data_IF_822647225763
#
_entry.id   IF_822647225763
#
_cell.length_a   1.000
_cell.length_b   1.000
_cell.length_c   1.000
_cell.angle_alpha   90.00
_cell.angle_beta   90.00
_cell.angle_gamma   90.00
#
_symmetry.space_group_name_H-M   'P 1'
#
loop_
_entity.id
_entity.type
_entity.pdbx_description
1 polymer ?
#
# COMPACT_ATOMS: atom_id res chain seq x y z
N UNK A 1 -6.61 64.39 10.01
CA UNK A 1 -6.60 64.62 8.29
C UNK A 1 -5.80 63.44 7.75
N UNK A 2 -6.88 62.63 7.07
CA UNK A 2 -6.04 61.43 6.13
C UNK A 2 -6.28 61.41 5.30
N UNK A 3 -5.08 61.18 4.73
CA UNK A 3 -4.66 61.59 3.52
C UNK A 3 -5.07 60.28 2.77
N UNK A 4 -6.73 60.25 1.80
CA UNK A 4 -6.92 59.15 1.14
C UNK A 4 -5.81 59.26 -0.26
N UNK A 5 -4.70 57.77 -0.46
CA UNK A 5 -4.40 57.53 -1.97
C UNK A 5 -5.48 57.23 -2.73
N UNK A 6 -5.74 58.23 -3.71
CA UNK A 6 -6.29 58.06 -5.16
C UNK A 6 -5.35 57.13 -5.90
N UNK A 7 -6.30 55.68 -6.03
CA UNK A 7 -5.58 55.06 -6.92
C UNK A 7 -6.19 55.40 -8.25
N UNK A 8 -4.71 55.95 -9.31
CA UNK A 8 -5.19 56.30 -10.65
C UNK A 8 -6.00 54.99 -11.40
N UNK A 9 -7.05 55.75 -12.28
CA UNK A 9 -7.75 54.79 -12.99
C UNK A 9 -7.12 53.90 -13.95
N UNK A 10 -7.39 52.74 -14.23
CA UNK A 10 -6.77 52.31 -15.70
C UNK A 10 -6.85 52.23 -16.64
N UNK A 11 -5.83 52.66 -17.84
CA UNK A 11 -6.07 52.98 -19.10
C UNK A 11 -7.39 52.02 -19.42
N UNK A 12 -8.33 52.62 -19.93
CA UNK A 12 -9.73 51.91 -20.82
C UNK A 12 -8.78 51.00 -21.90
N UNK A 13 -8.94 49.94 -21.88
CA UNK A 13 -8.54 49.51 -23.38
C UNK A 13 -7.82 48.05 -23.39
N UNK A 14 -7.79 47.26 -22.14
CA UNK A 14 -7.25 45.67 -22.03
C UNK A 14 -8.61 44.91 -21.95
N UNK A 15 -8.56 44.25 -23.04
CA UNK A 15 -9.41 43.11 -22.52
C UNK A 15 -8.65 42.02 -21.55
N UNK A 16 -9.81 41.56 -20.68
CA UNK A 16 -9.18 40.65 -19.86
C UNK A 16 -8.69 39.31 -20.54
N UNK A 17 -7.41 39.52 -20.31
CA UNK A 17 -6.56 38.49 -20.66
C UNK A 17 -7.17 37.34 -20.44
N UNK A 18 -7.82 36.13 -21.45
CA UNK A 18 -8.76 35.28 -21.18
C UNK A 18 -7.73 34.51 -20.18
N UNK A 19 -8.29 33.64 -18.94
CA UNK A 19 -7.79 32.90 -17.98
C UNK A 19 -7.01 31.46 -19.25
N UNK A 20 -5.56 31.56 -18.73
CA UNK A 20 -4.59 30.38 -19.68
C UNK A 20 -5.65 29.35 -18.96
N UNK A 21 -5.90 28.47 -19.63
CA UNK A 21 -6.25 27.03 -19.26
C UNK A 21 -5.54 26.45 -18.23
N UNK A 22 -5.78 25.84 -17.61
CA UNK A 22 -4.87 25.17 -16.49
C UNK A 22 -4.27 24.22 -17.24
N UNK A 23 -2.74 24.62 -16.86
CA UNK A 23 -1.87 23.62 -17.05
C UNK A 23 -2.25 22.00 -16.88
N UNK A 24 -2.03 21.09 -18.15
CA UNK A 24 -2.02 19.94 -18.04
C UNK A 24 -1.93 18.99 -16.85
N UNK A 25 -0.91 19.60 -15.86
CA UNK A 25 0.03 18.92 -15.07
C UNK A 25 -0.38 19.95 -13.87
N UNK A 26 -1.75 20.42 -13.51
CA UNK A 26 -2.42 20.90 -12.21
C UNK A 26 -3.03 20.06 -11.82
N UNK A 27 -2.27 19.44 -10.67
CA UNK A 27 -3.10 18.55 -10.03
C UNK A 27 -3.67 19.50 -8.78
N UNK A 28 -5.00 19.49 -8.87
CA UNK A 28 -5.66 19.95 -8.05
C UNK A 28 -5.38 19.77 -6.36
N UNK A 29 -5.67 20.80 -5.53
CA UNK A 29 -5.35 20.31 -3.59
C UNK A 29 -6.83 20.21 -3.64
N UNK A 30 -6.57 19.40 -1.95
CA UNK A 30 -7.37 19.51 -1.22
C UNK A 30 -7.66 20.49 -0.22
N UNK A 31 -8.66 20.84 0.84
CA UNK A 31 -8.81 21.92 1.45
C UNK A 31 -7.64 22.23 2.26
N UNK A 32 -6.93 21.17 2.58
CA UNK A 32 -5.67 21.11 3.48
C UNK A 32 -4.42 21.44 2.63
N UNK A 33 -4.31 21.52 1.38
CA UNK A 33 -2.94 21.95 0.53
C UNK A 33 -2.21 20.69 -0.48
N UNK A 34 -2.46 19.60 0.35
CA UNK A 34 -2.08 18.68 -0.58
C UNK A 34 -2.74 18.28 -2.05
N UNK A 35 -1.72 17.80 -2.55
CA UNK A 35 -2.06 17.68 -4.13
C UNK A 35 -3.12 16.41 -4.25
N UNK A 36 -4.63 16.50 -4.87
CA UNK A 36 -5.30 15.37 -4.78
C UNK A 36 -5.32 14.58 -6.00
N UNK A 37 -5.70 13.24 -5.57
CA UNK A 37 -5.56 11.99 -6.23
C UNK A 37 -6.65 12.09 -7.79
N UNK A 38 -6.15 12.36 -8.77
CA UNK A 38 -6.73 12.26 -10.11
C UNK A 38 -7.74 11.14 -10.74
N UNK A 39 -7.41 10.13 -9.68
CA UNK A 39 -8.31 8.52 -9.82
C UNK A 39 -9.21 8.89 -8.98
N UNK A 40 -10.41 8.23 -9.29
CA UNK A 40 -11.75 7.52 -8.57
C UNK A 40 -10.84 5.95 -7.97
N UNK A 41 -11.83 6.46 -6.29
CA UNK A 41 -11.71 4.79 -6.01
C UNK A 41 -11.98 3.41 -6.90
N UNK A 42 -13.04 3.63 -7.42
CA UNK A 42 -13.75 2.50 -7.89
C UNK A 42 -12.99 2.16 -9.61
N UNK A 43 -12.15 3.04 -10.08
CA UNK A 43 -11.45 2.88 -11.30
C UNK A 43 -9.70 2.10 -10.60
N UNK A 44 -9.74 2.43 -9.46
CA UNK A 44 -8.65 2.00 -8.72
C UNK A 44 -8.44 0.28 -8.19
N UNK A 45 -9.74 0.10 -8.33
CA UNK A 45 -10.38 -1.36 -7.91
C UNK A 45 -10.63 -1.96 -9.25
N UNK A 46 -11.00 -1.38 -9.79
CA UNK A 46 -11.22 -2.00 -11.37
C UNK A 46 -9.80 -2.16 -12.19
N UNK A 47 -8.79 -1.27 -11.96
CA UNK A 47 -7.78 -1.05 -12.60
C UNK A 47 -6.92 -3.02 -11.82
N UNK A 48 -6.91 -2.38 -10.32
CA UNK A 48 -6.30 -3.71 -9.51
C UNK A 48 -6.72 -5.01 -9.90
N UNK A 49 -8.35 -5.42 -9.89
CA UNK A 49 -8.58 -6.66 -10.54
C UNK A 49 -7.94 -6.73 -12.01
N UNK A 50 -8.37 -6.02 -12.92
CA UNK A 50 -7.61 -6.01 -14.01
C UNK A 50 -5.78 -6.67 -14.19
N UNK A 51 -5.54 -6.04 -12.84
CA UNK A 51 -3.64 -6.52 -12.74
C UNK A 51 -3.88 -7.57 -12.81
N UNK A 52 -4.54 -8.06 -11.39
CA UNK A 52 -4.65 -9.55 -11.55
C UNK A 52 -5.05 -10.75 -12.08
N UNK A 53 -5.72 -10.23 -13.49
CA UNK A 53 -6.11 -10.94 -14.31
C UNK A 53 -5.25 -11.02 -15.45
N UNK A 54 -4.34 -10.21 -15.57
CA UNK A 54 -3.39 -10.28 -16.37
C UNK A 54 -1.96 -10.66 -16.10
N UNK A 55 -2.13 -10.40 -14.73
CA UNK A 55 -1.06 -11.62 -13.86
C UNK A 55 -1.19 -13.02 -13.79
N UNK A 56 -2.42 -13.37 -13.67
CA UNK A 56 -2.79 -14.55 -14.14
C UNK A 56 -2.70 -15.50 -15.14
N UNK A 57 -2.99 -14.42 -16.32
CA UNK A 57 -2.59 -15.05 -16.96
C UNK A 57 -1.21 -14.86 -17.69
N UNK A 58 -0.41 -14.03 -17.72
CA UNK A 58 1.05 -14.31 -17.36
C UNK A 58 1.52 -15.36 -16.98
N UNK A 59 1.20 -15.90 -15.63
CA UNK A 59 1.63 -16.88 -15.03
C UNK A 59 1.04 -18.66 -15.45
N UNK A 60 0.55 -18.42 -16.58
CA UNK A 60 -0.19 -19.83 -17.49
C UNK A 60 0.90 -20.66 -17.69
N UNK A 61 1.74 -19.69 -18.40
CA UNK A 61 3.13 -20.83 -19.42
C UNK A 61 3.63 -21.09 -18.20
N UNK A 62 4.11 -20.53 -16.71
CA UNK A 62 4.90 -20.92 -16.00
C UNK A 62 3.72 -22.47 -15.38
N UNK A 63 3.07 -22.34 -15.11
CA UNK A 63 2.08 -24.08 -14.67
C UNK A 63 2.44 -24.90 -15.43
N UNK A 64 2.58 -24.79 -16.69
CA UNK A 64 2.95 -25.54 -17.80
C UNK A 64 3.80 -26.52 -17.73
N UNK A 65 4.90 -25.93 -17.10
CA UNK A 65 6.25 -26.11 -17.29
C UNK A 65 7.12 -26.76 -15.82
N UNK A 66 6.50 -25.68 -15.27
CA UNK A 66 6.82 -26.07 -13.10
C UNK A 66 6.11 -27.52 -12.66
N UNK A 67 6.69 -28.24 -11.76
CA UNK A 67 5.70 -29.26 -11.07
C UNK A 67 5.02 -28.25 -10.10
N UNK A 68 3.83 -28.77 -10.59
CA UNK A 68 2.17 -28.64 -9.80
C UNK A 68 2.47 -28.58 -8.22
N UNK A 69 2.19 -27.27 -7.41
CA UNK A 69 1.83 -27.36 -6.23
C UNK A 69 3.41 -28.06 -5.10
N UNK A 70 4.08 -27.65 -5.79
CA UNK A 70 5.37 -27.30 -5.19
C UNK A 70 5.94 -26.19 -4.31
N UNK A 71 6.37 -25.45 -3.35
CA UNK A 71 6.61 -24.52 -2.46
C UNK A 71 7.67 -23.33 -3.66
N UNK A 72 8.57 -23.95 -4.58
CA UNK A 72 9.33 -22.98 -5.52
C UNK A 72 8.08 -22.79 -6.16
N UNK A 73 7.78 -23.94 -7.09
CA UNK A 73 6.59 -23.15 -8.45
C UNK A 73 5.16 -21.72 -7.70
N UNK A 74 5.05 -22.19 -5.99
CA UNK A 74 4.08 -20.80 -6.12
C UNK A 74 4.77 -19.75 -5.52
N UNK A 75 5.74 -19.84 -5.15
CA UNK A 75 6.72 -18.90 -4.76
C UNK A 75 7.08 -18.17 -6.45
N UNK A 76 7.81 -19.14 -7.30
CA UNK A 76 7.81 -17.95 -8.43
C UNK A 76 6.53 -17.47 -8.85
N UNK A 77 5.52 -18.20 -9.11
CA UNK A 77 4.34 -17.48 -9.24
C UNK A 77 3.70 -16.29 -8.61
N UNK A 78 3.97 -16.45 -7.44
CA UNK A 78 3.69 -15.06 -6.70
C UNK A 78 4.86 -13.76 -6.63
N UNK A 79 5.73 -14.41 -7.45
CA UNK A 79 7.04 -13.49 -7.35
C UNK A 79 6.42 -12.51 -9.08
N UNK A 80 6.05 -13.27 -9.94
CA UNK A 80 5.78 -12.89 -11.28
C UNK A 80 4.43 -12.09 -11.58
N UNK A 81 3.69 -13.08 -10.75
CA UNK A 81 2.21 -12.25 -10.71
C UNK A 81 2.12 -10.87 -9.68
N UNK A 82 3.00 -10.46 -8.29
CA UNK A 82 3.03 -9.19 -8.28
C UNK A 82 4.16 -8.06 -9.07
N UNK A 83 5.36 -8.50 -9.38
CA UNK A 83 5.68 -8.05 -10.84
C UNK A 83 4.68 -7.16 -11.83
N UNK A 84 4.43 -8.30 -12.15
CA UNK A 84 3.06 -7.88 -13.43
C UNK A 84 1.91 -7.01 -12.89
N UNK A 85 1.18 -7.10 -11.45
CA UNK A 85 0.28 -6.34 -10.87
C UNK A 85 0.99 -5.24 -10.80
N UNK A 86 2.47 -4.57 -10.13
CA UNK A 86 3.01 -3.58 -10.18
C UNK A 86 3.02 -2.45 -11.39
N UNK A 87 4.16 -3.83 -12.13
CA UNK A 87 3.87 -3.08 -13.51
C UNK A 87 2.43 -2.29 -14.34
N UNK A 88 1.01 -3.08 -14.15
CA UNK A 88 0.32 -2.88 -14.88
C UNK A 88 -0.22 -1.52 -14.04
N UNK A 89 -0.29 -1.52 -13.01
CA UNK A 89 -0.53 0.07 -11.67
C UNK A 89 0.36 0.93 -12.36
N UNK A 90 1.72 0.64 -12.39
CA UNK A 90 2.90 2.10 -12.65
C UNK A 90 2.36 2.02 -13.76
N UNK A 91 2.05 1.57 -15.14
CA UNK A 91 1.55 1.72 -16.48
C UNK A 91 0.61 2.83 -16.20
N UNK A 92 -0.66 2.33 -15.67
CA UNK A 92 -2.24 2.69 -16.07
C UNK A 92 -1.78 4.19 -15.04
N UNK A 93 -1.03 4.62 -13.95
CA UNK A 93 -0.53 5.75 -13.46
C UNK A 93 0.21 6.60 -14.42
N UNK A 94 1.42 6.07 -14.88
CA UNK A 94 2.26 7.15 -15.78
C UNK A 94 1.24 7.77 -17.43
N UNK A 95 0.42 6.24 -17.59
CA UNK A 95 -0.58 6.90 -18.82
C UNK A 95 -1.69 7.71 -18.66
N UNK A 96 -2.18 7.49 -17.35
CA UNK A 96 -3.82 8.14 -17.07
C UNK A 96 -3.22 9.31 -16.14
N UNK A 97 -2.81 9.50 -15.03
CA UNK A 97 -2.16 10.47 -14.42
C UNK A 97 -1.36 10.98 -14.14
N UNK A 98 -0.85 11.96 -14.86
CA UNK A 98 0.19 12.79 -14.74
C UNK A 98 0.69 13.47 -13.29
N UNK A 99 1.28 13.75 -12.76
CA UNK A 99 1.46 14.37 -11.24
C UNK A 99 1.19 13.08 -10.25
N UNK A 100 0.94 11.71 -10.71
CA UNK A 100 0.78 10.84 -9.30
C UNK A 100 1.87 10.62 -8.35
N UNK A 101 2.83 10.97 -8.73
CA UNK A 101 4.23 10.72 -7.73
C UNK A 101 4.33 12.41 -6.56
N UNK A 102 3.76 13.53 -7.33
CA UNK A 102 3.46 14.48 -6.11
C UNK A 102 2.30 14.02 -5.14
N UNK A 103 1.12 13.41 -5.62
CA UNK A 103 -0.02 12.67 -4.59
C UNK A 103 0.19 11.89 -3.82
N UNK A 104 1.32 11.06 -4.45
CA UNK A 104 1.84 10.39 -3.25
C UNK A 104 3.06 10.26 -2.60
N UNK A 105 3.09 12.01 -2.65
CA UNK A 105 4.32 12.73 -1.52
C UNK A 105 5.91 12.16 -1.67
N UNK A 106 6.10 12.00 -2.91
CA UNK A 106 7.65 11.66 -3.28
C UNK A 106 8.39 12.85 -2.28
N UNK A 107 9.32 12.57 -1.65
CA UNK A 107 10.14 13.46 -0.93
C UNK A 107 10.87 13.94 -1.77
N UNK A 108 11.39 15.08 -1.55
CA UNK A 108 12.64 15.74 -1.98
C UNK A 108 14.17 15.29 -2.14
N UNK A 109 14.53 15.60 -2.94
CA UNK A 109 16.04 15.09 -2.87
C UNK A 109 16.73 15.50 -1.71
N UNK A 110 17.64 14.74 -1.05
CA UNK A 110 18.27 14.91 0.37
C UNK A 110 17.54 14.43 1.28
N UNK A 111 16.24 14.49 1.69
CA UNK A 111 15.21 14.10 2.20
C UNK A 111 14.94 12.32 2.74
N UNK A 112 15.07 11.78 1.83
CA UNK A 112 15.09 10.22 1.68
C UNK A 112 15.60 9.14 3.23
N UNK A 113 16.76 9.84 3.55
CA UNK A 113 17.23 9.19 4.70
C UNK A 113 16.18 9.40 5.93
N UNK A 114 15.83 10.08 6.40
CA UNK A 114 15.07 10.89 7.54
C UNK A 114 13.88 10.43 7.11
N UNK A 115 13.20 10.05 6.22
CA UNK A 115 11.85 9.40 5.93
C UNK A 115 11.81 7.97 6.04
N UNK A 116 12.87 7.44 5.30
CA UNK A 116 13.49 5.53 5.50
C UNK A 116 13.61 5.74 7.00
N UNK A 117 14.53 6.27 7.49
CA UNK A 117 14.88 6.31 9.18
C UNK A 117 13.23 6.34 10.35
N UNK A 118 12.55 7.23 9.81
CA UNK A 118 11.17 7.00 10.19
C UNK A 118 10.55 6.16 10.25
N UNK A 119 10.16 5.22 8.51
CA UNK A 119 9.38 4.37 8.30
C UNK A 119 10.34 3.10 9.20
N UNK A 120 11.34 2.71 9.13
CA UNK A 120 12.28 2.06 10.13
C UNK A 120 11.64 2.05 11.67
N UNK A 121 11.88 2.63 12.27
CA UNK A 121 11.45 3.44 13.27
C UNK A 121 9.84 2.46 13.98
N UNK A 122 9.20 3.14 12.97
CA UNK A 122 7.61 2.85 13.11
C UNK A 122 7.41 1.51 12.79
N UNK A 123 8.17 0.82 11.98
CA UNK A 123 7.90 -0.72 11.76
C UNK A 123 8.34 -1.17 12.72
N UNK A 124 9.71 -0.91 13.59
CA UNK A 124 10.10 -1.74 14.99
C UNK A 124 8.64 -1.49 15.92
N UNK A 125 8.52 -0.66 16.14
CA UNK A 125 7.03 -0.43 16.71
C UNK A 125 5.97 -1.07 16.15
N UNK A 126 5.41 -1.17 15.30
CA UNK A 126 4.82 -1.82 14.74
C UNK A 126 4.52 -3.28 15.14
N UNK A 127 5.75 -4.41 14.57
CA UNK A 127 5.58 -5.53 14.60
C UNK A 127 5.07 -6.05 16.00
N UNK A 128 6.04 -5.91 17.18
CA UNK A 128 5.56 -6.43 18.52
C UNK A 128 4.01 -6.15 19.02
N UNK A 129 3.75 -4.84 19.29
CA UNK A 129 2.11 -4.19 18.47
C UNK A 129 1.08 -4.74 17.90
N UNK A 130 1.40 -5.17 16.54
CA UNK A 130 0.38 -5.93 15.65
C UNK A 130 0.30 -7.36 16.12
N UNK A 131 1.52 -8.06 16.14
CA UNK A 131 1.78 -9.32 16.26
C UNK A 131 1.48 -9.61 17.73
N UNK A 132 2.27 -9.63 18.79
CA UNK A 132 1.99 -9.64 20.43
C UNK A 132 0.83 -9.52 20.44
N UNK A 133 0.48 -8.09 20.56
CA UNK A 133 -0.64 -7.46 21.30
C UNK A 133 -1.88 -7.72 20.78
N UNK A 134 -2.22 -6.84 19.42
CA UNK A 134 -3.24 -7.27 18.44
C UNK A 134 -3.56 -8.82 18.41
N UNK A 135 -2.36 -9.53 18.02
CA UNK A 135 -2.78 -10.49 17.66
C UNK A 135 -2.89 -11.83 18.97
N UNK A 136 -2.36 -11.52 19.91
CA UNK A 136 -2.37 -12.03 21.25
C UNK A 136 -3.78 -11.98 21.27
N UNK A 137 -4.39 -10.65 21.79
CA UNK A 137 -6.20 -10.49 21.74
C UNK A 137 -6.89 -11.05 21.25
N UNK A 138 -6.56 -10.98 19.52
CA UNK A 138 -7.49 -11.64 18.91
C UNK A 138 -7.71 -12.74 19.07
N UNK A 139 -6.10 -13.69 18.99
CA UNK A 139 -6.28 -15.31 19.31
C UNK A 139 -7.19 -15.78 20.30
N UNK A 140 -7.11 -15.30 21.84
CA UNK A 140 -7.61 -15.27 23.11
C UNK A 140 -8.96 -14.89 22.48
N UNK A 141 -9.42 -13.82 21.91
CA UNK A 141 -11.29 -13.65 21.20
C UNK A 141 -11.54 -14.69 20.37
N UNK A 142 -10.78 -15.23 19.41
CA UNK A 142 -11.42 -15.67 18.58
C UNK A 142 -11.44 -17.26 19.05
N UNK A 143 -10.69 -17.80 19.99
CA UNK A 143 -10.77 -18.70 20.62
C UNK A 143 -12.07 -19.09 21.93
N UNK A 144 -12.24 -17.91 22.04
CA UNK A 144 -13.33 -17.70 23.04
C UNK A 144 -14.62 -17.72 22.57
N UNK A 145 -14.69 -17.54 21.39
CA UNK A 145 -15.83 -17.21 20.85
C UNK A 145 -16.29 -18.44 19.81
N UNK A 146 -15.08 -19.04 19.22
CA UNK A 146 -15.09 -20.27 17.94
C UNK A 146 -15.21 -21.70 19.13
N UNK A 147 -14.32 -21.64 20.35
CA UNK A 147 -14.45 -22.60 21.15
C UNK A 147 -13.32 -23.62 20.06
N UNK A 148 -13.00 -23.52 18.97
CA UNK A 148 -11.33 -23.73 18.62
C UNK A 148 -9.99 -23.38 18.95
N UNK A 149 -8.87 -24.23 19.01
CA UNK A 149 -7.86 -23.76 18.76
C UNK A 149 -7.44 -23.43 17.43
N UNK A 150 -6.99 -21.87 18.22
CA UNK A 150 -6.22 -20.27 16.98
C UNK A 150 -5.04 -20.75 16.89
N UNK A 151 -4.46 -21.04 15.66
CA UNK A 151 -2.84 -20.70 15.28
C UNK A 151 -2.86 -19.68 13.67
N UNK A 152 -1.46 -18.99 13.88
CA UNK A 152 -1.48 -18.03 12.49
C UNK A 152 -1.14 -19.07 11.51
N UNK A 153 -1.74 -18.98 10.49
CA UNK A 153 -1.17 -19.51 9.64
C UNK A 153 0.05 -19.66 8.58
N UNK A 154 0.78 -20.51 8.36
CA UNK A 154 1.99 -20.55 7.84
C UNK A 154 2.02 -19.77 6.59
N UNK A 155 2.52 -18.53 6.22
CA UNK A 155 2.83 -17.92 5.24
C UNK A 155 4.05 -18.27 4.27
N UNK A 156 4.92 -19.31 5.07
CA UNK A 156 6.19 -19.81 4.58
C UNK A 156 6.58 -20.86 4.34
N UNK A 157 6.34 -21.79 3.03
CA UNK A 157 6.53 -23.15 2.88
C UNK A 157 7.79 -23.28 3.77
N UNK A 158 7.57 -25.36 4.06
CA UNK A 158 8.71 -25.07 5.15
C UNK A 158 9.60 -26.29 4.55
N UNK A 159 9.59 -26.26 3.19
CA UNK A 159 10.51 -27.73 2.29
C UNK A 159 11.17 -26.46 1.00
N UNK A 160 11.72 -25.33 1.24
CA UNK A 160 12.26 -24.17 0.05
C UNK A 160 13.25 -24.39 -0.13
N UNK A 161 14.11 -25.28 -1.48
CA UNK A 161 15.39 -24.85 -1.84
C UNK A 161 16.07 -23.54 -1.34
N UNK A 162 17.29 -23.42 -1.77
CA UNK A 162 17.86 -21.97 -1.18
C UNK A 162 17.04 -21.23 -2.39
N UNK A 163 17.39 -21.71 -3.53
CA UNK A 163 16.88 -20.42 -4.48
C UNK A 163 15.08 -20.04 -4.39
N UNK A 164 14.54 -20.86 -3.92
CA UNK A 164 13.10 -20.57 -3.15
C UNK A 164 13.25 -19.34 -2.24
N UNK A 165 13.98 -19.91 -1.05
CA UNK A 165 14.10 -19.11 -0.06
C UNK A 165 14.76 -18.00 0.18
N UNK A 166 15.62 -17.58 -0.88
CA UNK A 166 15.78 -16.27 -1.21
C UNK A 166 14.57 -15.56 -2.38
N UNK A 167 14.16 -16.20 -2.66
CA UNK A 167 13.00 -15.54 -3.77
C UNK A 167 11.84 -15.06 -2.91
N UNK A 168 11.57 -15.89 -1.79
CA UNK A 168 10.50 -15.36 -0.50
C UNK A 168 10.92 -14.25 0.27
N UNK A 169 12.30 -14.33 0.68
CA UNK A 169 12.91 -13.33 1.49
C UNK A 169 12.69 -11.64 0.11
N UNK A 170 13.55 -11.83 -1.28
CA UNK A 170 13.56 -10.58 -1.80
C UNK A 170 11.30 -10.16 -1.99
N UNK A 171 10.68 -11.46 -2.30
CA UNK A 171 9.38 -11.19 -2.60
C UNK A 171 8.82 -10.69 -0.79
N UNK A 172 9.12 -10.91 0.09
CA UNK A 172 8.37 -10.74 1.08
C UNK A 172 9.25 -9.04 1.81
N UNK A 173 10.07 -9.13 1.56
CA UNK A 173 10.99 -7.74 2.19
C UNK A 173 10.71 -6.15 1.21
N UNK A 174 10.73 -6.82 -0.02
CA UNK A 174 10.98 -5.38 -0.98
C UNK A 174 9.38 -6.06 -1.93
N UNK A 175 9.45 -6.47 -2.75
CA UNK A 175 8.40 -6.67 -4.25
C UNK A 175 6.87 -6.27 -3.30
N UNK A 176 6.27 -7.28 -2.23
CA UNK A 176 4.55 -7.21 -1.94
C UNK A 176 5.35 -5.96 -1.26
N UNK A 177 5.94 -5.32 -0.14
CA UNK A 177 5.44 -4.05 0.42
C UNK A 177 5.40 -2.88 -0.24
N UNK A 178 6.01 -2.88 -1.38
CA UNK A 178 6.67 -1.37 -2.43
C UNK A 178 4.74 -1.95 -3.41
N UNK A 179 4.45 -3.06 -3.83
CA UNK A 179 3.31 -3.36 -4.43
C UNK A 179 1.97 -2.77 -3.72
N UNK A 180 2.01 -3.31 -2.06
CA UNK A 180 1.04 -3.04 -1.80
C UNK A 180 0.50 -1.53 -0.83
N UNK A 181 1.79 -0.98 -0.88
CA UNK A 181 1.73 0.36 -0.50
C UNK A 181 1.49 0.99 -1.40
N UNK A 182 2.04 0.74 -2.50
CA UNK A 182 1.49 1.45 -3.64
C UNK A 182 0.50 2.11 -4.46
N UNK A 183 -0.48 0.35 -4.06
CA UNK A 183 -2.08 0.35 -4.37
C UNK A 183 -2.64 0.55 -3.12
N UNK A 184 -2.77 0.10 -1.71
CA UNK A 184 -3.11 0.77 -0.68
C UNK A 184 -3.31 2.21 -0.01
N UNK A 185 -2.06 2.36 -0.22
CA UNK A 185 -1.99 3.48 0.63
C UNK A 185 -1.61 4.75 -0.48
N UNK A 186 -0.89 4.81 -1.45
CA UNK A 186 -1.05 5.63 -2.45
C UNK A 186 -2.35 5.69 -3.81
N UNK A 187 -2.69 4.86 -3.65
CA UNK A 187 -3.80 5.14 -4.97
C UNK A 187 -5.30 4.96 -3.99
N UNK A 188 -5.67 3.38 -3.40
CA UNK A 188 -7.18 3.16 -2.58
C UNK A 188 -7.13 4.41 -1.54
N UNK A 189 -6.22 4.21 -1.05
CA UNK A 189 -6.66 5.46 0.44
C UNK A 189 -6.77 7.02 -0.57
N UNK A 190 -5.57 7.11 -0.55
CA UNK A 190 -5.41 8.34 -1.54
C UNK A 190 -6.96 8.84 -2.20
N UNK A 191 -7.63 8.18 -3.24
CA UNK A 191 -8.50 7.94 -3.70
C UNK A 191 -10.25 8.26 -2.93
N UNK A 192 -9.89 7.70 -1.57
CA UNK A 192 -11.03 7.63 -0.87
C UNK A 192 -10.69 8.70 -0.06
N UNK A 193 -9.52 8.83 0.84
CA UNK A 193 -9.20 9.73 1.70
C UNK A 193 -9.82 11.62 0.91
N UNK A 194 -9.32 11.45 -0.28
CA UNK A 194 -9.67 13.03 -0.49
C UNK A 194 -11.26 13.33 -0.94
N UNK A 195 -11.72 12.11 -1.26
CA UNK A 195 -13.55 12.39 -1.51
C UNK A 195 -14.10 12.36 -0.52
N UNK A 196 -13.69 11.73 0.72
CA UNK A 196 -14.88 11.04 1.85
C UNK A 196 -14.24 11.38 3.29
N UNK A 197 -12.73 11.92 3.38
CA UNK A 197 -11.77 11.90 4.81
C UNK A 197 -11.21 10.92 4.68
N UNK A 198 -10.86 10.73 5.93
CA UNK A 198 -9.41 9.92 6.49
C UNK A 198 -9.70 8.90 6.92
N UNK A 199 -10.92 8.46 7.57
CA UNK A 199 -11.47 7.64 8.59
C UNK A 199 -11.96 6.68 7.24
N UNK A 200 -12.90 7.07 6.05
CA UNK A 200 -13.45 6.12 5.08
C UNK A 200 -12.28 6.25 3.95
N UNK A 201 -11.33 6.79 4.05
CA UNK A 201 -9.94 6.15 3.45
C UNK A 201 -9.40 5.23 4.18
N UNK A 202 -8.79 5.75 5.51
CA UNK A 202 -8.00 4.38 6.60
C UNK A 202 -8.97 2.85 6.38
N UNK A 203 -10.14 3.12 6.95
CA UNK A 203 -10.82 2.01 6.95
C UNK A 203 -11.25 0.77 5.70
N UNK A 204 -11.39 1.75 4.44
CA UNK A 204 -11.65 1.13 3.05
C UNK A 204 -10.36 0.59 2.74
N UNK A 205 -9.35 1.49 2.81
CA UNK A 205 -8.06 0.51 2.38
C UNK A 205 -7.99 -0.20 3.37
N UNK A 206 -7.77 -0.39 4.29
CA UNK A 206 -7.14 -1.31 5.56
C UNK A 206 -7.84 -2.65 5.46
N UNK A 207 -9.55 -2.69 4.93
CA UNK A 207 -10.46 -3.73 4.91
C UNK A 207 -9.95 -4.66 3.48
N UNK A 208 -9.60 -3.78 2.44
CA UNK A 208 -9.23 -4.19 1.17
C UNK A 208 -7.59 -5.06 1.66
N UNK A 209 -6.52 -4.18 2.07
CA UNK A 209 -5.43 -4.88 2.78
C UNK A 209 -5.31 -6.41 3.19
N UNK A 210 -6.54 -5.84 4.75
CA UNK A 210 -6.63 -7.66 5.01
C UNK A 210 -7.36 -8.72 4.15
N UNK A 211 -8.27 -7.93 3.27
CA UNK A 211 -9.12 -9.34 2.53
C UNK A 211 -7.71 -10.06 1.50
N UNK A 212 -6.89 -9.28 0.92
CA UNK A 212 -5.97 -10.14 -0.27
C UNK A 212 -5.01 -10.90 1.03
N UNK A 213 -5.14 -10.76 2.34
CA UNK A 213 -4.35 -11.77 3.21
C UNK A 213 -4.53 -13.35 3.76
N UNK A 214 -6.18 -13.41 3.17
CA UNK A 214 -6.75 -14.35 2.99
C UNK A 214 -5.75 -15.64 2.38
N UNK A 215 -5.70 -16.91 3.29
CA UNK A 215 -5.06 -18.07 3.50
C UNK A 215 -5.90 -19.62 3.20
N UNK A 216 -6.55 -20.00 2.46
CA UNK A 216 -7.38 -21.11 2.50
C UNK A 216 -6.95 -21.86 3.60
N UNK A 217 -7.76 -22.63 4.36
CA UNK A 217 -7.82 -23.30 5.79
C UNK A 217 -8.99 -23.34 6.83
N UNK A 218 -8.43 -23.40 8.37
CA UNK A 218 -9.52 -22.94 8.62
C UNK A 218 -10.13 -21.27 8.92
N UNK A 219 -11.30 -21.61 8.77
CA UNK A 219 -11.65 -19.88 8.44
C UNK A 219 -11.24 -19.09 9.94
N UNK A 220 -11.36 -19.89 11.08
CA UNK A 220 -10.90 -18.98 12.13
C UNK A 220 -9.13 -18.32 12.38
N UNK A 221 -8.59 -19.21 11.60
CA UNK A 221 -7.39 -18.85 11.20
C UNK A 221 -7.12 -17.99 10.03
N UNK A 222 -7.59 -18.11 9.23
CA UNK A 222 -7.61 -17.23 8.15
C UNK A 222 -8.52 -15.66 8.75
N UNK A 223 -9.86 -15.73 9.48
CA UNK A 223 -10.35 -14.74 10.16
C UNK A 223 -8.74 -13.83 11.27
N UNK A 224 -7.75 -14.58 11.91
CA UNK A 224 -7.35 -14.09 12.79
C UNK A 224 -5.96 -13.12 11.78
N UNK A 225 -5.82 -13.72 11.03
CA UNK A 225 -4.47 -13.55 9.91
C UNK A 225 -5.05 -12.27 9.41
N UNK A 226 -6.62 -12.35 8.41
CA UNK A 226 -7.25 -10.95 8.16
C UNK A 226 -6.66 -9.65 8.52
N UNK A 227 -7.32 -10.08 10.22
CA UNK A 227 -8.07 -9.13 11.45
C UNK A 227 -6.65 -8.13 11.42
N UNK A 228 -5.36 -8.98 11.82
CA UNK A 228 -4.38 -8.46 12.19
C UNK A 228 -3.58 -7.99 10.89
N UNK A 229 -3.64 -8.29 9.77
CA UNK A 229 -3.10 -7.26 8.52
C UNK A 229 -4.31 -5.97 8.41
N UNK A 230 -5.77 -6.20 8.89
CA UNK A 230 -6.78 -5.05 8.57
C UNK A 230 -5.92 -3.71 9.91
N UNK A 231 -5.79 -4.39 11.15
CA UNK A 231 -5.27 -3.18 12.03
C UNK A 231 -3.83 -2.79 11.26
N UNK A 232 -2.96 -3.89 11.15
CA UNK A 232 -1.21 -3.33 10.10
C UNK A 232 -1.70 -2.15 9.56
N UNK A 233 -2.93 -2.52 8.40
CA UNK A 233 -3.48 -1.60 7.12
C UNK A 233 -4.26 -0.37 7.95
N UNK A 234 -5.02 -0.72 8.57
CA UNK A 234 -4.80 0.94 9.60
C UNK A 234 -3.38 1.98 9.86
N UNK A 235 -2.66 1.37 11.01
CA UNK A 235 -1.35 1.51 11.32
C UNK A 235 -0.79 2.36 10.15
N UNK A 236 -0.60 1.83 9.10
CA UNK A 236 0.11 2.51 8.17
C UNK A 236 -0.55 3.48 7.01
N UNK A 237 -1.83 3.46 6.91
CA UNK A 237 -2.66 4.57 6.34
C UNK A 237 -2.45 5.38 7.67
N UNK A 238 -2.40 5.68 8.83
CA UNK A 238 -2.27 6.65 9.96
C UNK A 238 -1.11 7.07 9.39
N UNK A 239 0.18 6.84 9.46
CA UNK A 239 1.72 6.94 8.87
C UNK A 239 1.72 7.65 7.85
N UNK A 240 1.26 7.03 7.15
CA UNK A 240 1.25 7.59 5.45
C UNK A 240 0.26 9.14 5.49
N UNK A 241 -0.56 9.08 6.17
CA UNK A 241 -1.36 10.50 6.65
C UNK A 241 -0.80 11.24 7.48
N UNK A 242 0.02 10.96 8.36
CA UNK A 242 0.89 11.65 9.21
C UNK A 242 2.03 12.53 8.91
N UNK A 243 2.87 11.30 7.71
CA UNK A 243 3.75 11.71 6.91
C UNK A 243 3.73 12.93 5.89
N UNK A 244 2.60 12.58 5.12
CA UNK A 244 2.28 12.87 3.80
C UNK A 244 3.76 12.25 2.54
N UNK A 245 4.17 11.35 3.06
CA UNK A 245 5.60 10.55 1.90
C UNK A 245 5.01 8.68 1.88
N UNK A 246 5.04 8.56 0.73
CA UNK A 246 4.55 7.06 0.42
C UNK A 246 5.91 6.01 1.23
N UNK A 247 7.19 6.60 1.14
CA UNK A 247 8.03 6.12 1.60
C UNK A 247 8.50 5.37 2.99
N UNK A 248 7.65 6.45 3.85
CA UNK A 248 7.63 6.18 5.21
C UNK A 248 7.00 4.54 5.31
N UNK A 249 5.45 4.66 4.98
CA UNK A 249 4.55 3.32 5.09
C UNK A 249 5.54 2.22 4.34
N UNK A 250 6.31 2.15 3.43
CA UNK A 250 7.06 1.22 2.77
C UNK A 250 8.06 0.82 3.52
N UNK A 251 8.92 1.76 4.14
CA UNK A 251 9.59 1.55 4.90
C UNK A 251 9.53 1.03 6.65
N UNK A 252 8.48 1.01 6.32
CA UNK A 252 7.70 0.56 7.88
C UNK A 252 7.28 -0.85 7.51
N UNK A 253 6.68 -1.37 6.88
CA UNK A 253 6.00 -2.76 5.80
C UNK A 253 7.27 -3.59 5.52
N UNK A 254 8.38 -2.87 4.65
CA UNK A 254 9.68 -3.74 4.84
C UNK A 254 10.31 -4.46 6.06
N UNK A 255 10.29 -3.48 7.51
CA UNK A 255 11.02 -3.56 8.66
C UNK A 255 9.62 -4.53 9.06
N UNK A 256 8.61 -4.40 9.47
CA UNK A 256 7.76 -5.51 9.63
C UNK A 256 8.13 -6.87 9.14
N UNK A 257 7.98 -7.12 7.91
CA UNK A 257 8.53 -8.59 7.17
C UNK A 257 9.44 -8.67 7.72
N UNK A 258 10.63 -7.78 7.71
CA UNK A 258 12.49 -8.34 7.86
C UNK A 258 12.31 -8.59 9.53
N UNK A 259 11.57 -8.22 10.45
CA UNK A 259 11.37 -8.77 11.75
C UNK A 259 10.85 -10.17 11.81
N UNK A 260 9.26 -10.39 10.61
CA UNK A 260 8.81 -11.49 10.59
C UNK A 260 9.86 -12.56 9.81
N UNK A 261 10.55 -12.49 9.09
CA UNK A 261 11.29 -13.17 8.07
C UNK A 261 12.33 -14.26 9.14
N UNK A 262 13.27 -12.43 9.54
CA UNK A 262 14.09 -13.07 10.66
C UNK A 262 13.76 -14.48 11.74
N UNK A 263 12.21 -14.10 12.29
CA UNK A 263 12.18 -15.07 13.41
C UNK A 263 11.96 -16.29 12.79
N UNK A 264 10.87 -16.55 11.53
CA UNK A 264 10.96 -17.74 10.78
C UNK A 264 11.68 -18.38 10.28
N UNK A 265 13.04 -17.46 9.72
CA UNK A 265 14.25 -18.49 9.38
C UNK A 265 15.32 -18.62 10.38
N UNK A 266 15.12 -17.71 11.45
CA UNK A 266 16.37 -17.37 12.51
C UNK A 266 16.03 -18.53 13.80
N UNK A 267 14.89 -19.23 14.08
CA UNK A 267 14.39 -20.03 14.69
C UNK A 267 14.55 -21.31 14.42
N UNK A 268 14.62 -21.57 13.00
CA UNK A 268 14.50 -22.93 12.21
C UNK A 268 15.88 -23.38 12.25
#
# INVERSE_FOLDING_TARGET
>A
MSSQQQIPPRPDGLHPVPAMPPRPDSVGVTDDGRPKATWSWYEALVVYFLAFLVAGLATLPLIRVMEPDTDLTNIVLSVVAAIVILAVLLLWLQLKHAGWLRVMGLPEPGTWRKQIGSGVLFGLGLYPVMVIVVGGLLTVLLQTISGEHVEAPEQVGEHLPAIGSALTIVYAIVIAPIGEELFFRGVLFRSLRDRHGFWVGAVGSAIGFGLIHYIPGSAVDAALLMLVMFFTGLALAFIYERRGTIVVPIAAHMTFNVIGIVLIFGLR
#
